data_IF_308397602550
#
_entry.id   IF_308397602550
#
_cell.length_a   1.000
_cell.length_b   1.000
_cell.length_c   1.000
_cell.angle_alpha   90.00
_cell.angle_beta   90.00
_cell.angle_gamma   90.00
#
_symmetry.space_group_name_H-M   'P 1'
#
loop_
_entity.id
_entity.type
_entity.pdbx_description
1 polymer ?
#
# COMPACT_ATOMS: atom_id res chain seq x y z
N UNK A 1 0.46 -42.80 6.68
CA UNK A 1 -0.74 -42.45 6.10
C UNK A 1 -0.11 -41.39 5.09
N UNK A 2 0.26 -40.65 3.45
CA UNK A 2 0.40 -39.90 3.48
C UNK A 2 -0.32 -38.88 3.05
N UNK A 3 0.31 -37.58 3.67
CA UNK A 3 -0.96 -36.38 3.73
C UNK A 3 0.08 -35.13 2.66
N UNK A 4 -0.89 -34.64 2.15
CA UNK A 4 -0.26 -33.62 0.91
C UNK A 4 -0.96 -32.27 1.37
N UNK A 5 -0.46 -31.17 1.42
CA UNK A 5 -1.59 -29.87 1.72
C UNK A 5 -1.27 -28.79 0.94
N UNK A 6 -1.77 -28.09 0.31
CA UNK A 6 -1.36 -27.24 -0.76
C UNK A 6 -2.28 -25.77 -0.57
N UNK A 7 -1.40 -24.63 -0.29
CA UNK A 7 -1.81 -23.20 -0.25
C UNK A 7 -1.91 -22.71 -1.91
N UNK A 8 -3.26 -22.90 -2.22
CA UNK A 8 -3.35 -22.32 -3.44
C UNK A 8 -3.91 -20.81 -3.46
N UNK A 9 -3.52 -20.17 -4.96
CA UNK A 9 -3.79 -18.83 -4.94
C UNK A 9 -3.27 -17.69 -3.55
N UNK A 10 -2.21 -17.82 -2.93
CA UNK A 10 -1.76 -17.03 -1.90
C UNK A 10 -2.28 -15.25 -2.24
N UNK A 11 -2.05 -14.34 -1.95
CA UNK A 11 -2.23 -13.44 -2.31
C UNK A 11 -0.49 -12.92 -1.68
N UNK A 12 -0.13 -12.08 -2.06
CA UNK A 12 1.58 -11.54 -2.21
C UNK A 12 1.84 -10.16 -1.81
N UNK A 13 2.40 -9.69 -0.69
CA UNK A 13 2.66 -8.74 -0.08
C UNK A 13 4.35 -8.88 -0.18
N UNK A 14 5.12 -7.75 -0.84
CA UNK A 14 6.55 -7.63 -1.19
C UNK A 14 6.95 -6.61 -0.42
N UNK A 15 7.71 -6.90 0.68
CA UNK A 15 8.33 -5.91 1.19
C UNK A 15 10.24 -5.83 1.61
N UNK A 16 10.74 -4.95 1.09
CA UNK A 16 11.89 -4.08 0.78
C UNK A 16 13.07 -3.42 1.62
N UNK A 17 13.71 -3.14 1.92
CA UNK A 17 14.36 -2.25 2.54
C UNK A 17 15.02 -0.93 1.24
N UNK A 18 14.81 -0.27 1.36
CA UNK A 18 15.15 0.61 0.64
C UNK A 18 16.83 1.39 0.69
N UNK A 19 17.60 1.19 -0.17
CA UNK A 19 19.17 1.06 0.16
C UNK A 19 18.95 3.09 0.46
N UNK A 20 19.95 3.28 1.26
CA UNK A 20 20.50 4.66 1.16
C UNK A 20 19.35 5.63 1.26
N UNK A 21 17.97 4.75 2.81
CA UNK A 21 17.01 5.71 3.06
C UNK A 21 17.42 7.15 4.17
N UNK A 22 18.58 7.07 4.96
CA UNK A 22 19.33 8.34 5.17
C UNK A 22 18.69 9.63 3.95
N UNK A 23 19.65 9.34 3.25
CA UNK A 23 19.65 10.18 1.87
C UNK A 23 18.15 10.63 2.04
N UNK A 24 17.38 9.55 0.94
CA UNK A 24 15.91 10.10 0.93
C UNK A 24 14.85 10.55 1.66
N UNK A 25 15.13 10.35 3.27
CA UNK A 25 14.56 11.21 4.48
C UNK A 25 14.88 12.62 4.23
N UNK A 26 16.53 12.68 4.21
CA UNK A 26 16.79 14.20 4.53
C UNK A 26 16.78 14.87 3.41
N UNK A 27 16.14 14.11 2.04
CA UNK A 27 15.45 15.33 0.81
C UNK A 27 14.09 15.46 0.93
N UNK A 28 13.84 14.30 1.28
CA UNK A 28 11.97 14.46 1.71
C UNK A 28 11.87 16.08 2.80
N UNK A 29 12.61 15.61 3.74
CA UNK A 29 12.81 16.93 4.78
C UNK A 29 12.85 18.13 4.34
N UNK A 30 13.67 18.18 3.05
CA UNK A 30 13.58 19.82 2.53
C UNK A 30 12.51 20.28 1.76
N UNK A 31 11.88 19.14 1.47
CA UNK A 31 10.15 19.50 0.42
C UNK A 31 9.46 19.23 1.43
N UNK A 32 9.25 18.90 2.60
CA UNK A 32 8.04 18.29 3.42
C UNK A 32 7.34 19.65 4.03
N UNK A 33 7.92 20.63 3.94
CA UNK A 33 7.19 22.16 4.25
C UNK A 33 6.69 22.98 3.34
N UNK A 34 6.73 22.75 2.02
CA UNK A 34 5.80 22.76 0.97
C UNK A 34 4.44 22.35 1.06
N UNK A 35 4.37 21.61 1.61
CA UNK A 35 2.99 20.11 1.73
C UNK A 35 2.40 20.91 2.72
N UNK A 36 1.33 21.43 2.90
CA UNK A 36 0.03 21.63 3.58
C UNK A 36 -0.71 20.48 4.00
N UNK A 37 -1.11 20.06 5.50
CA UNK A 37 -1.68 18.98 6.16
C UNK A 37 -3.54 19.85 7.02
N UNK A 38 -4.25 19.73 5.50
CA UNK A 38 -5.10 20.02 6.17
C UNK A 38 -5.90 18.70 6.85
N UNK A 39 -6.53 18.69 8.61
CA UNK A 39 -7.45 18.06 9.26
C UNK A 39 -8.59 17.26 8.16
N UNK A 40 -8.64 16.55 7.78
CA UNK A 40 -9.81 16.21 7.10
C UNK A 40 -10.77 15.57 8.14
N UNK A 41 -12.29 16.13 8.27
CA UNK A 41 -13.24 16.01 8.92
C UNK A 41 -14.37 15.19 7.77
N UNK A 42 -14.88 14.28 8.25
CA UNK A 42 -15.81 13.20 7.58
C UNK A 42 -17.28 14.41 7.98
N UNK A 43 -18.38 13.75 6.83
CA UNK A 43 -19.59 14.23 7.42
C UNK A 43 -20.17 13.35 9.09
N UNK A 44 -19.90 12.58 9.17
CA UNK A 44 -20.02 11.49 10.32
C UNK A 44 -19.48 12.04 11.75
N UNK A 45 -18.66 13.15 11.73
CA UNK A 45 -17.77 13.96 12.66
C UNK A 45 -16.54 13.41 13.21
N UNK A 46 -15.89 12.18 12.45
CA UNK A 46 -14.76 11.37 12.46
C UNK A 46 -13.63 12.21 11.83
N UNK A 47 -13.04 12.71 12.77
CA UNK A 47 -11.29 13.38 12.73
C UNK A 47 -10.52 12.21 11.97
N UNK A 48 -9.88 12.63 10.74
CA UNK A 48 -9.31 11.56 9.73
C UNK A 48 -7.51 11.85 9.79
N UNK A 49 -6.60 11.38 9.75
CA UNK A 49 -5.42 11.46 9.26
C UNK A 49 -4.94 12.75 8.61
N UNK A 50 -3.95 12.86 8.86
CA UNK A 50 -3.31 14.20 7.99
C UNK A 50 -2.56 13.19 6.57
N UNK A 51 -3.32 14.18 5.90
CA UNK A 51 -2.62 12.77 4.34
C UNK A 51 -2.77 14.39 3.24
N UNK A 52 -1.65 14.27 2.76
CA UNK A 52 -1.91 15.05 1.66
C UNK A 52 -2.15 14.82 0.22
N UNK A 53 -3.40 13.96 0.58
CA UNK A 53 -4.48 13.55 -0.42
C UNK A 53 -5.29 14.76 -1.78
N UNK A 54 -6.10 13.63 -2.44
CA UNK A 54 -6.58 14.75 -3.33
C UNK A 54 -7.80 15.70 -2.53
N UNK A 55 -7.99 15.92 -1.12
CA UNK A 55 -8.74 16.48 -0.76
C UNK A 55 -8.30 17.34 0.02
N UNK A 56 -6.61 17.51 0.03
CA UNK A 56 -5.77 18.88 0.62
C UNK A 56 -5.04 19.42 -1.05
N UNK A 57 -5.37 18.67 -1.83
CA UNK A 57 -4.69 19.31 -3.42
C UNK A 57 -3.70 19.15 -3.95
N UNK A 58 -2.60 18.08 -2.97
CA UNK A 58 -1.29 17.65 -3.51
C UNK A 58 -1.27 15.84 -3.57
N UNK A 59 -1.91 15.57 -4.47
CA UNK A 59 -1.69 13.66 -4.81
C UNK A 59 -0.35 13.80 -5.61
N UNK A 60 0.45 14.35 -5.96
CA UNK A 60 1.78 14.18 -6.71
C UNK A 60 2.82 14.72 -6.22
N UNK A 61 3.10 14.26 -4.96
CA UNK A 61 4.52 14.53 -4.70
C UNK A 61 5.86 13.65 -5.33
N UNK A 62 5.49 12.79 -6.17
CA UNK A 62 6.18 11.82 -6.77
C UNK A 62 6.77 13.02 -8.10
N UNK A 63 6.15 13.78 -8.25
CA UNK A 63 6.49 14.91 -9.32
C UNK A 63 7.56 16.12 -9.09
N UNK A 64 7.91 16.24 -7.75
CA UNK A 64 9.10 16.90 -6.81
C UNK A 64 10.52 16.12 -7.19
N UNK A 65 11.16 17.23 -7.87
CA UNK A 65 12.55 17.03 -8.28
C UNK A 65 13.53 16.53 -7.33
N UNK A 66 13.66 17.21 -6.04
CA UNK A 66 13.97 16.83 -4.82
C UNK A 66 14.13 14.62 -4.29
N UNK A 67 13.27 14.25 -5.06
CA UNK A 67 12.11 13.09 -4.92
C UNK A 67 12.41 12.38 -5.64
N UNK A 68 13.09 12.64 -6.69
CA UNK A 68 13.17 11.80 -8.14
C UNK A 68 13.53 10.19 -8.18
N UNK A 69 14.81 10.43 -7.48
CA UNK A 69 15.93 9.37 -7.23
C UNK A 69 15.34 8.29 -6.59
N UNK A 70 14.23 8.77 -4.99
CA UNK A 70 13.73 7.85 -4.33
C UNK A 70 12.72 7.25 -5.05
N UNK A 71 11.39 7.87 -6.20
CA UNK A 71 10.40 7.18 -6.75
C UNK A 71 11.34 6.72 -7.63
N UNK A 72 12.49 6.23 -8.73
CA UNK A 72 12.94 5.71 -9.22
C UNK A 72 12.96 4.37 -8.71
N UNK A 73 13.80 4.68 -6.99
CA UNK A 73 14.05 3.13 -6.03
C UNK A 73 12.57 2.79 -6.28
N UNK A 74 11.65 2.95 -5.75
CA UNK A 74 10.16 2.34 -5.61
C UNK A 74 9.95 1.55 -6.92
N UNK A 75 9.57 1.99 -8.06
CA UNK A 75 9.95 1.65 -9.26
C UNK A 75 10.67 0.81 -9.78
N UNK A 76 11.72 0.78 -9.62
CA UNK A 76 12.37 -0.30 -9.45
C UNK A 76 11.91 -1.27 -8.65
N UNK A 77 12.20 -1.38 -7.13
CA UNK A 77 11.47 -2.57 -6.40
C UNK A 77 10.06 -3.40 -7.06
N UNK A 78 9.38 -2.12 -7.32
CA UNK A 78 8.08 -2.31 -7.99
C UNK A 78 8.81 -3.41 -8.89
N UNK A 79 9.38 -3.49 -9.95
CA UNK A 79 9.90 -4.20 -11.18
C UNK A 79 10.52 -5.45 -10.94
N UNK A 80 10.74 -5.36 -9.47
CA UNK A 80 11.18 -6.72 -8.80
C UNK A 80 10.18 -7.12 -8.66
N UNK A 81 9.21 -6.76 -8.02
CA UNK A 81 7.82 -7.57 -7.11
C UNK A 81 6.95 -8.41 -8.22
N UNK A 82 7.32 -7.41 -9.76
CA UNK A 82 6.64 -8.13 -10.61
C UNK A 82 7.00 -8.82 -11.53
N UNK A 83 8.31 -9.03 -11.82
CA UNK A 83 8.67 -9.33 -12.66
C UNK A 83 9.53 -10.90 -12.01
N UNK A 84 10.07 -10.80 -10.94
CA UNK A 84 10.42 -11.39 -10.12
C UNK A 84 9.77 -12.38 -9.34
N UNK A 85 8.97 -11.23 -8.40
CA UNK A 85 8.52 -12.73 -7.58
C UNK A 85 6.67 -12.91 -8.23
N UNK A 86 5.96 -11.92 -9.06
CA UNK A 86 4.86 -12.51 -9.63
C UNK A 86 5.29 -13.52 -10.66
N UNK A 87 6.59 -13.20 -11.62
CA UNK A 87 6.70 -13.81 -12.48
C UNK A 87 6.11 -12.79 -13.64
N UNK A 88 5.75 -12.14 -13.68
CA UNK A 88 4.86 -11.72 -15.27
C UNK A 88 6.23 -11.51 -16.20
N UNK A 89 6.05 -10.76 -17.59
CA UNK A 89 6.56 -10.70 -18.53
C UNK A 89 7.00 -8.94 -18.89
N UNK A 90 7.93 -8.93 -19.06
CA UNK A 90 7.91 -7.52 -19.05
C UNK A 90 7.61 -6.27 -20.05
N UNK A 91 6.52 -6.71 -20.44
CA UNK A 91 5.65 -6.20 -21.60
C UNK A 91 4.84 -4.88 -21.38
N UNK A 92 4.48 -4.05 -19.62
CA UNK A 92 4.25 -3.02 -19.18
C UNK A 92 5.52 -1.36 -18.75
N UNK A 93 4.90 -0.65 -19.01
CA UNK A 93 5.38 0.17 -18.40
C UNK A 93 4.75 0.80 -17.13
N UNK A 94 5.06 1.27 -16.18
CA UNK A 94 4.85 1.52 -14.87
C UNK A 94 4.33 3.14 -14.90
N UNK A 95 3.59 3.47 -14.27
CA UNK A 95 3.05 4.71 -14.01
C UNK A 95 2.63 4.68 -12.96
N UNK A 96 3.24 5.64 -11.64
CA UNK A 96 2.74 6.55 -10.88
C UNK A 96 1.37 7.59 -11.00
N UNK A 97 0.65 6.95 -10.36
CA UNK A 97 -1.25 7.61 -10.99
C UNK A 97 -1.34 8.81 -10.06
N UNK A 98 -0.68 8.78 -8.32
CA UNK A 98 -0.62 9.26 -7.23
C UNK A 98 0.26 9.08 -6.52
N UNK A 99 0.46 10.14 -5.66
CA UNK A 99 1.48 9.55 -4.11
C UNK A 99 1.22 10.88 -3.57
N UNK A 100 0.92 10.33 -2.01
CA UNK A 100 0.89 11.46 -1.08
C UNK A 100 1.57 11.00 0.37
N UNK A 101 1.64 11.98 1.23
CA UNK A 101 2.34 12.01 2.29
C UNK A 101 0.97 11.69 3.98
N UNK A 102 1.15 10.30 3.98
CA UNK A 102 0.61 9.97 5.33
C UNK A 102 0.95 10.03 6.86
N UNK A 103 0.50 10.83 7.24
CA UNK A 103 1.46 11.38 8.75
C UNK A 103 0.12 10.87 9.91
N UNK A 104 0.89 10.41 11.20
CA UNK A 104 0.15 9.91 12.42
C UNK A 104 1.02 10.52 13.44
N UNK A 105 0.14 11.63 14.56
CA UNK A 105 0.88 11.59 16.02
C UNK A 105 -0.01 11.28 16.74
N UNK A 106 -1.04 11.17 16.87
CA UNK A 106 -1.87 10.58 17.92
C UNK A 106 -2.12 8.76 17.51
N UNK A 107 -2.70 8.02 18.68
CA UNK A 107 -3.38 6.76 18.33
C UNK A 107 -4.23 6.68 17.79
N UNK A 108 -5.27 7.78 17.86
CA UNK A 108 -7.02 7.51 17.05
C UNK A 108 -6.88 8.82 15.79
N UNK A 109 -5.44 8.65 15.34
CA UNK A 109 -5.62 9.10 13.90
C UNK A 109 -5.44 7.74 13.14
N UNK A 110 -6.39 6.71 13.26
CA UNK A 110 -6.34 6.16 11.85
C UNK A 110 -6.89 6.37 10.25
N UNK A 111 -6.54 5.27 9.86
CA UNK A 111 -6.87 5.39 7.94
C UNK A 111 -7.60 3.80 8.48
N UNK A 112 -9.43 4.18 7.99
CA UNK A 112 -9.86 3.17 7.65
C UNK A 112 -9.66 2.31 7.28
N UNK A 113 -10.77 1.16 7.34
CA UNK A 113 -10.95 -0.17 5.65
C UNK A 113 -10.97 0.76 4.71
N UNK A 114 -10.70 0.40 3.98
CA UNK A 114 -10.49 0.63 2.03
C UNK A 114 -9.15 0.05 1.24
N UNK A 115 -9.69 0.21 -0.13
CA UNK A 115 -9.11 -0.12 -1.20
C UNK A 115 -8.96 0.86 -2.07
N UNK A 116 -8.31 0.72 -3.41
CA UNK A 116 -7.87 1.27 -4.38
C UNK A 116 -7.99 0.97 -5.57
N UNK A 117 -9.67 1.25 -6.05
CA UNK A 117 -9.95 0.60 -7.09
C UNK A 117 -9.14 1.29 -8.54
N UNK A 118 -8.50 1.82 -8.50
CA UNK A 118 -8.31 3.05 -10.21
C UNK A 118 -6.83 2.33 -10.03
N UNK A 119 -6.02 1.67 -9.90
CA UNK A 119 -4.34 1.39 -9.97
C UNK A 119 -4.43 0.03 -9.55
N UNK A 120 -3.28 -0.48 -9.99
CA UNK A 120 -2.99 -2.04 -9.55
C UNK A 120 -1.95 -2.40 -8.69
N UNK A 121 -0.99 -1.66 -8.05
CA UNK A 121 -0.30 -2.09 -7.00
C UNK A 121 0.00 -0.73 -6.37
N UNK A 122 -0.33 -0.62 -5.24
CA UNK A 122 -0.38 -0.03 -4.23
C UNK A 122 1.15 0.42 -3.19
N UNK A 123 1.98 1.45 -3.13
CA UNK A 123 3.25 1.39 -1.75
C UNK A 123 2.99 2.01 -0.54
N UNK A 124 3.75 1.89 0.12
CA UNK A 124 3.90 2.74 1.21
C UNK A 124 5.47 2.45 1.83
N UNK A 125 5.81 3.64 1.73
CA UNK A 125 7.38 3.54 1.88
C UNK A 125 8.04 4.70 3.08
N UNK A 126 8.33 3.95 3.91
CA UNK A 126 8.29 4.69 5.30
C UNK A 126 9.48 5.31 5.66
N UNK A 127 8.80 7.39 5.98
CA UNK A 127 10.26 8.06 6.58
C UNK A 127 10.35 7.90 7.93
N UNK A 128 9.30 7.48 8.69
CA UNK A 128 9.73 7.63 10.27
C UNK A 128 8.19 7.12 11.65
N UNK A 129 9.08 5.81 11.75
CA UNK A 129 7.98 4.97 12.43
C UNK A 129 8.71 4.45 13.96
N UNK A 130 8.18 5.41 14.86
CA UNK A 130 8.84 5.82 16.15
C UNK A 130 7.78 4.78 16.57
N UNK A 131 8.23 4.06 18.03
CA UNK A 131 7.79 2.91 18.59
C UNK A 131 6.22 2.72 18.90
N UNK A 132 5.72 2.31 18.63
CA UNK A 132 4.14 1.68 19.20
C UNK A 132 3.19 2.71 17.75
N UNK A 133 3.94 2.69 17.16
CA UNK A 133 3.19 4.04 15.66
C UNK A 133 2.45 2.79 15.37
N UNK A 134 1.74 3.51 14.09
CA UNK A 134 0.67 2.68 13.49
C UNK A 134 1.05 1.72 12.57
N UNK A 135 0.35 0.17 12.72
CA UNK A 135 0.64 -0.83 11.46
C UNK A 135 -0.19 -0.60 10.69
N UNK A 136 0.52 -1.41 9.09
CA UNK A 136 -0.68 -1.57 8.34
C UNK A 136 -1.22 -3.18 8.37
N UNK A 137 -2.65 -2.92 8.20
CA UNK A 137 -3.48 -3.90 8.43
C UNK A 137 -4.33 -4.39 7.27
N UNK A 138 -4.06 -5.59 6.88
CA UNK A 138 -4.93 -6.08 5.45
C UNK A 138 -6.03 -6.83 6.01
N UNK A 139 -7.28 -6.92 5.12
CA UNK A 139 -8.21 -7.88 5.42
C UNK A 139 -8.34 -9.23 4.59
N UNK A 140 -8.19 -10.50 5.12
CA UNK A 140 -8.76 -11.64 4.24
C UNK A 140 -10.37 -11.66 3.88
N UNK A 141 -10.25 -10.25 2.79
CA UNK A 141 -12.04 -10.92 2.53
C UNK A 141 -12.41 -12.54 1.71
N UNK A 142 -11.63 -13.03 1.03
CA UNK A 142 -11.83 -14.58 0.66
C UNK A 142 -11.76 -15.52 1.76
N UNK A 143 -11.37 -15.33 3.18
CA UNK A 143 -11.68 -16.37 3.73
C UNK A 143 -12.10 -17.22 4.10
N UNK A 144 -11.91 -18.62 2.95
CA UNK A 144 -12.47 -20.09 2.56
C UNK A 144 -12.10 -20.98 3.54
N UNK A 145 -11.00 -20.25 4.28
CA UNK A 145 -10.63 -21.39 4.99
C UNK A 145 -11.13 -20.70 6.49
N UNK A 146 -12.02 -19.65 6.52
CA UNK A 146 -13.20 -19.24 7.94
C UNK A 146 -14.29 -20.50 8.10
N UNK A 147 -14.18 -21.64 7.24
CA UNK A 147 -14.88 -22.71 7.19
C UNK A 147 -16.56 -22.05 7.47
N UNK A 148 -16.95 -20.98 8.45
CA UNK A 148 -18.45 -20.66 8.65
C UNK A 148 -17.97 -18.91 9.73
N UNK A 149 -19.07 -18.19 9.25
CA UNK A 149 -19.04 -16.85 9.62
C UNK A 149 -19.10 -16.95 11.39
N UNK A 150 -18.36 -16.09 11.82
CA UNK A 150 -18.68 -16.04 13.25
C UNK A 150 -17.40 -16.49 14.27
N UNK A 151 -16.53 -17.82 13.70
CA UNK A 151 -15.07 -18.72 13.98
C UNK A 151 -14.21 -17.89 14.29
N UNK A 152 -14.08 -16.75 13.44
CA UNK A 152 -12.57 -15.92 14.10
C UNK A 152 -13.51 -14.15 14.41
N UNK A 153 -14.21 -14.23 15.13
CA UNK A 153 -15.19 -13.30 15.88
C UNK A 153 -14.57 -13.09 17.23
N UNK A 154 -14.29 -11.82 17.95
CA UNK A 154 -13.63 -11.86 19.08
C UNK A 154 -14.73 -12.22 20.27
N UNK A 155 -15.68 -12.51 19.85
CA UNK A 155 -16.81 -13.13 20.58
C UNK A 155 -16.52 -14.27 20.84
N UNK A 156 -16.12 -15.80 19.98
CA UNK A 156 -15.55 -16.93 20.40
C UNK A 156 -13.98 -16.76 19.90
N UNK A 157 -13.62 -16.80 21.61
CA UNK A 157 -12.63 -16.98 22.04
C UNK A 157 -11.93 -18.60 21.91
N UNK A 158 -12.26 -19.26 21.69
CA UNK A 158 -12.04 -20.57 21.76
C UNK A 158 -12.04 -21.49 19.91
N UNK A 159 -12.53 -20.34 19.16
CA UNK A 159 -12.42 -21.37 17.38
C UNK A 159 -11.59 -21.41 16.69
N UNK A 160 -10.38 -20.96 17.26
CA UNK A 160 -9.27 -20.44 16.88
C UNK A 160 -8.33 -21.03 17.67
N UNK A 161 -7.84 -22.08 17.69
CA UNK A 161 -6.71 -22.73 18.71
C UNK A 161 -5.39 -21.44 18.59
N UNK A 162 -5.06 -20.96 17.14
CA UNK A 162 -3.50 -20.18 17.07
C UNK A 162 -3.61 -19.79 15.76
N UNK A 163 -3.79 -18.28 15.48
CA UNK A 163 -3.74 -17.78 14.59
C UNK A 163 -2.56 -17.46 13.24
N UNK A 164 -2.94 -17.91 12.13
CA UNK A 164 -1.76 -17.89 11.24
C UNK A 164 -2.21 -17.37 9.94
N UNK A 165 -1.24 -17.16 9.28
CA UNK A 165 -1.93 -17.23 7.53
C UNK A 165 -2.82 -17.90 6.60
N UNK A 166 -3.17 -19.06 7.13
CA UNK A 166 -4.06 -19.59 6.76
C UNK A 166 -5.89 -19.74 7.49
N UNK A 167 -5.67 -19.62 8.91
CA UNK A 167 -6.96 -19.08 9.08
C UNK A 167 -7.30 -17.57 9.74
N UNK A 168 -6.19 -16.75 9.38
CA UNK A 168 -6.67 -15.37 10.01
C UNK A 168 -7.33 -14.32 9.34
N UNK A 169 -8.50 -13.46 9.76
CA UNK A 169 -9.31 -12.82 9.09
C UNK A 169 -8.20 -11.05 8.63
N UNK A 170 -7.57 -11.10 9.32
CA UNK A 170 -6.87 -9.95 9.57
C UNK A 170 -4.99 -10.20 9.13
N UNK A 171 -3.86 -9.95 8.16
CA UNK A 171 -2.99 -9.37 8.48
C UNK A 171 -2.63 -8.62 9.19
N UNK A 172 -0.98 -8.18 9.72
CA UNK A 172 -0.69 -7.00 10.07
C UNK A 172 0.94 -6.85 9.51
N UNK A 173 1.18 -5.84 9.26
CA UNK A 173 2.68 -5.64 9.08
C UNK A 173 3.44 -4.20 10.25
N UNK A 174 3.93 -4.57 10.99
CA UNK A 174 4.65 -3.63 11.48
C UNK A 174 6.03 -2.43 10.77
N UNK A 175 5.56 -1.83 10.00
CA UNK A 175 6.27 -1.46 9.13
C UNK A 175 8.01 -0.84 9.72
N UNK A 176 8.95 -1.09 9.33
CA UNK A 176 10.43 -0.20 9.93
C UNK A 176 10.38 0.95 8.82
N UNK A 177 11.50 1.58 9.29
CA UNK A 177 11.89 3.12 9.33
C UNK A 177 12.76 2.83 7.69
N UNK A 178 12.73 2.94 6.61
CA UNK A 178 13.01 2.69 5.43
C UNK A 178 12.69 1.47 4.76
N UNK A 179 11.22 0.94 5.25
CA UNK A 179 11.03 0.17 4.70
C UNK A 179 10.15 0.73 3.42
N UNK A 180 9.91 -0.33 2.24
CA UNK A 180 8.81 0.18 1.21
C UNK A 180 7.63 -1.26 0.84
N UNK A 181 6.59 -1.09 1.12
CA UNK A 181 5.78 -2.26 1.16
C UNK A 181 4.90 -1.69 -0.14
N UNK A 182 4.58 -3.00 -0.66
CA UNK A 182 4.06 -2.83 -2.30
C UNK A 182 3.00 -4.36 -2.13
N UNK A 183 1.78 -3.96 -2.48
CA UNK A 183 0.81 -4.68 -1.99
C UNK A 183 -0.28 -4.72 -3.50
N UNK A 184 -1.28 -5.64 -3.76
CA UNK A 184 -2.09 -5.23 -4.94
C UNK A 184 -2.98 -4.49 -4.45
N UNK A 185 -3.40 -3.17 -5.20
CA UNK A 185 -4.54 -2.23 -5.12
C UNK A 185 -6.24 -2.46 -4.46
N UNK A 186 -6.50 -3.53 -4.93
CA UNK A 186 -7.61 -4.09 -4.71
C UNK A 186 -7.29 -5.02 -3.31
N UNK A 187 -6.77 -5.02 -2.91
CA UNK A 187 -6.36 -5.37 -1.40
C UNK A 187 -7.00 -4.13 -0.31
N UNK A 188 -8.46 -4.64 0.52
CA UNK A 188 -9.05 -3.97 1.84
C UNK A 188 -7.60 -4.09 2.89
N UNK A 189 -7.16 -2.75 3.06
CA UNK A 189 -6.43 -2.61 4.36
C UNK A 189 -6.81 -1.20 4.70
N UNK A 190 -6.05 -0.91 5.89
CA UNK A 190 -6.12 0.04 6.78
C UNK A 190 -5.25 0.51 7.75
N UNK A 191 -4.75 1.27 8.69
CA UNK A 191 -3.59 1.97 9.71
C UNK A 191 -4.24 1.86 10.68
N UNK A 192 -3.65 1.44 11.80
CA UNK A 192 -4.07 0.92 13.12
C UNK A 192 -3.20 0.83 14.35
N UNK A 193 -3.26 1.62 15.36
CA UNK A 193 -2.66 2.01 16.48
C UNK A 193 -2.43 1.23 17.16
N UNK A 194 -1.42 0.28 17.86
CA UNK A 194 -1.36 -1.01 18.73
C UNK A 194 -1.66 -0.59 20.50
N UNK A 195 -1.42 0.83 20.70
CA UNK A 195 -1.06 1.68 21.49
C UNK A 195 -1.70 2.65 21.71
N UNK A 196 -2.71 3.47 23.24
CA UNK A 196 -3.14 4.37 23.24
C UNK A 196 -1.96 5.34 23.61
N UNK A 197 -1.10 4.83 23.60
CA UNK A 197 0.46 5.77 24.53
C UNK A 197 1.36 6.04 23.05
N UNK A 198 0.61 5.54 21.85
CA UNK A 198 1.86 6.17 20.73
C UNK A 198 1.67 7.89 20.83
N UNK A 199 3.14 8.35 20.78
CA UNK A 199 3.64 9.56 20.90
C UNK A 199 4.82 9.45 19.76
N UNK A 200 4.68 10.62 18.70
CA UNK A 200 5.56 10.89 17.81
C UNK A 200 5.02 11.48 16.58
N UNK A 201 5.27 11.41 15.41
CA UNK A 201 5.32 11.63 13.81
C UNK A 201 5.68 10.03 13.46
N UNK A 202 4.30 9.57 12.76
CA UNK A 202 4.67 8.16 11.87
C UNK A 202 4.57 8.93 10.40
N UNK A 203 5.15 8.74 9.56
CA UNK A 203 5.80 9.64 8.01
C UNK A 203 5.67 8.54 7.23
N UNK A 204 5.17 8.57 6.22
CA UNK A 204 4.68 7.71 4.87
C UNK A 204 4.75 8.66 4.18
N UNK A 205 5.15 8.07 2.82
CA UNK A 205 4.93 8.29 1.46
C UNK A 205 4.04 6.71 0.91
N UNK A 206 3.49 7.39 0.28
CA UNK A 206 2.14 6.56 -0.22
C UNK A 206 1.73 7.23 -1.97
N UNK A 207 1.31 5.73 -2.28
CA UNK A 207 0.85 6.00 -3.47
C UNK A 207 0.31 5.02 -4.83
N UNK A 208 -0.11 5.06 -5.44
CA UNK A 208 -0.73 3.86 -6.86
C UNK A 208 0.08 4.45 -8.10
N UNK A 209 0.29 2.70 -8.49
CA UNK A 209 0.91 2.77 -9.54
C UNK A 209 0.06 1.61 -10.53
N UNK A 210 0.19 2.38 -11.86
CA UNK A 210 -0.83 1.64 -12.81
C UNK A 210 0.26 0.79 -14.30
N UNK A 211 0.12 0.03 -14.36
CA UNK A 211 0.81 -0.80 -15.78
C UNK A 211 0.26 -0.59 -16.83
N UNK A 212 0.46 -0.11 -17.83
CA UNK A 212 0.27 0.15 -19.05
C UNK A 212 1.14 -0.78 -20.10
N UNK A 213 0.68 -0.63 -21.29
CA UNK A 213 1.64 -1.47 -22.37
C UNK A 213 2.69 -0.63 -23.06
N UNK A 214 3.70 -1.38 -22.69
CA UNK A 214 4.81 -0.82 -23.56
C UNK A 214 4.15 -0.14 -25.09
N UNK A 215 4.90 0.95 -25.59
CA UNK A 215 4.50 1.17 -26.94
C UNK A 215 4.82 -0.04 -28.19
N UNK A 216 5.96 -0.37 -28.11
CA UNK A 216 6.56 -1.32 -29.01
C UNK A 216 6.20 -2.80 -28.50
N UNK A 217 5.07 -3.01 -27.38
CA UNK A 217 5.23 -4.84 -27.81
C UNK A 217 3.77 -5.11 -28.59
N UNK A 218 3.85 -5.94 -29.43
CA UNK A 218 2.99 -7.05 -30.07
C UNK A 218 2.01 -7.56 -28.98
N UNK A 219 0.86 -6.16 -28.93
CA UNK A 219 -0.27 -6.54 -28.23
C UNK A 219 -1.02 -7.56 -29.06
N UNK A 220 -1.35 -8.48 -28.19
CA UNK A 220 -2.80 -9.23 -28.82
C UNK A 220 -3.66 -8.66 -28.20
N UNK A 221 -4.83 -8.39 -28.77
CA UNK A 221 -6.06 -7.77 -28.32
C UNK A 221 -6.94 -8.32 -27.59
N UNK A 222 -6.72 -9.19 -26.89
CA UNK A 222 -7.31 -10.22 -25.90
C UNK A 222 -6.81 -9.54 -24.37
N UNK A 223 -6.29 -8.87 -24.13
CA UNK A 223 -5.51 -8.58 -23.06
C UNK A 223 -6.12 -7.31 -22.18
N UNK A 224 -7.07 -6.86 -22.17
CA UNK A 224 -8.06 -5.73 -21.69
C UNK A 224 -7.24 -3.97 -21.37
N UNK A 225 -5.79 -4.07 -21.67
CA UNK A 225 -4.83 -2.66 -22.01
C UNK A 225 -4.68 -2.88 -22.87
N UNK A 226 -5.44 -1.63 -23.37
CA UNK A 226 -5.12 -1.44 -25.37
C UNK A 226 -4.06 -0.34 -25.44
N UNK A 227 -3.14 -0.30 -26.11
CA UNK A 227 -1.76 0.19 -26.40
C UNK A 227 -2.35 1.77 -26.62
N UNK A 228 -2.10 2.81 -26.06
CA UNK A 228 -2.18 4.37 -26.59
C UNK A 228 -2.54 4.41 -28.13
N UNK A 229 -1.53 3.91 -28.75
CA UNK A 229 -1.49 4.33 -30.25
C UNK A 229 -2.73 3.78 -31.01
N UNK A 230 -3.61 2.75 -30.46
CA UNK A 230 -4.72 2.26 -30.62
C UNK A 230 -6.15 2.97 -29.76
N UNK A 231 -5.96 3.28 -29.41
CA UNK A 231 -7.40 4.51 -28.65
C UNK A 231 -7.47 5.41 -29.39
N UNK A 232 -8.74 5.20 -29.15
CA UNK A 232 -9.58 6.64 -29.75
C UNK A 232 -10.84 7.68 -28.68
N UNK A 233 -10.20 9.02 -27.93
CA UNK A 233 -10.85 9.20 -27.20
C UNK A 233 -11.65 9.66 -27.36
N UNK A 234 -12.87 9.99 -27.57
CA UNK A 234 -14.44 10.51 -27.59
C UNK A 234 -14.95 11.98 -26.39
N UNK A 235 -14.77 12.70 -27.19
CA UNK A 235 -15.02 13.89 -25.85
C UNK A 235 -17.07 14.41 -25.94
#
# INVERSE_FOLDING_TARGET
>A
MTRHIFNIFPTTIYVSEIFNHKKYKDAFYKVYPKYDYEQVTYEDGEEWVNTTSENTGNPFIHLDDELEELFENIISETKVYIHEVLNYQDIFDLIITKSWISRSRAADENIPWHKHSTSHISFSYYLNTPPNSHVLKFANISNLNGLFDGLNTSDIKDGVRESNELNASTFHINPEEGSLILFPSAMEHCTESHSDDFKGERLAIVGDITLVYKENGDNDYSMGFINPKYRRTYK
#
